data_IF_188491167281
#
_entry.id   IF_188491167281
#
_cell.length_a   1.000
_cell.length_b   1.000
_cell.length_c   1.000
_cell.angle_alpha   90.00
_cell.angle_beta   90.00
_cell.angle_gamma   90.00
#
_symmetry.space_group_name_H-M   'P 1'
#
loop_
_entity.id
_entity.type
_entity.pdbx_description
1 polymer ?
#
# COMPACT_ATOMS: atom_id res chain seq x y z
N UNK A 1 -2.24 -19.21 21.96
CA UNK A 1 -1.81 -19.25 21.13
C UNK A 1 -0.93 -18.78 20.81
N UNK A 2 0.66 -18.52 20.72
CA UNK A 2 1.34 -17.39 20.24
C UNK A 2 1.03 -17.14 19.27
N UNK A 3 1.09 -15.54 19.30
CA UNK A 3 1.08 -14.92 17.54
C UNK A 3 2.40 -14.63 16.68
N UNK A 4 2.60 -14.69 15.75
CA UNK A 4 3.44 -15.00 14.45
C UNK A 4 4.66 -14.10 15.35
N UNK A 5 4.04 -12.82 15.64
CA UNK A 5 5.85 -11.88 16.01
C UNK A 5 6.26 -12.55 17.16
N UNK A 6 5.38 -13.04 18.38
CA UNK A 6 5.74 -14.27 19.24
C UNK A 6 6.77 -15.41 18.82
N UNK A 7 6.10 -16.04 17.94
CA UNK A 7 6.87 -16.64 17.44
C UNK A 7 7.93 -16.68 16.76
N UNK A 8 8.12 -15.37 15.63
CA UNK A 8 9.55 -15.39 14.91
C UNK A 8 10.67 -14.51 16.00
N UNK A 9 10.14 -14.02 16.54
CA UNK A 9 11.23 -13.38 18.11
C UNK A 9 11.83 -14.68 19.44
N UNK A 10 10.97 -16.01 18.93
CA UNK A 10 11.73 -16.78 19.84
C UNK A 10 12.62 -17.07 19.15
N UNK A 11 12.92 -17.12 17.27
CA UNK A 11 13.33 -18.32 17.05
C UNK A 11 15.51 -17.53 16.84
N UNK A 12 15.60 -18.61 16.98
CA UNK A 12 17.69 -18.78 16.75
C UNK A 12 17.59 -17.89 15.15
N UNK A 13 18.98 -17.79 15.03
CA UNK A 13 19.35 -17.40 13.26
C UNK A 13 19.02 -18.20 12.53
N UNK A 14 19.91 -19.70 12.98
CA UNK A 14 19.63 -20.80 12.04
C UNK A 14 18.06 -21.35 11.60
N UNK A 15 17.14 -21.00 12.53
CA UNK A 15 15.66 -21.32 12.42
C UNK A 15 15.46 -20.04 11.49
N UNK A 16 15.66 -18.48 11.94
CA UNK A 16 15.57 -17.78 10.96
C UNK A 16 15.61 -17.91 9.97
N UNK A 17 17.30 -18.36 9.57
CA UNK A 17 17.71 -18.93 8.09
C UNK A 17 16.85 -19.74 7.26
N UNK A 18 16.51 -20.91 8.03
CA UNK A 18 16.09 -22.05 7.13
C UNK A 18 14.48 -21.60 6.95
N UNK A 19 13.70 -20.61 7.46
CA UNK A 19 12.27 -19.77 7.54
C UNK A 19 12.62 -19.41 6.02
N UNK A 20 12.79 -18.43 6.35
CA UNK A 20 13.53 -17.01 5.08
C UNK A 20 13.68 -18.00 3.91
N UNK A 21 14.61 -18.96 3.96
CA UNK A 21 14.84 -20.09 3.06
C UNK A 21 13.67 -20.64 2.21
N UNK A 22 12.98 -21.23 2.91
CA UNK A 22 11.87 -22.28 2.56
C UNK A 22 10.86 -20.98 2.62
N UNK A 23 10.69 -19.74 2.66
CA UNK A 23 9.81 -18.93 1.90
C UNK A 23 10.54 -18.16 0.90
N UNK A 24 11.55 -17.88 0.12
CA UNK A 24 11.86 -17.85 -0.89
C UNK A 24 12.13 -19.23 -1.81
N UNK A 25 12.34 -20.09 -1.57
CA UNK A 25 11.76 -21.41 -2.04
C UNK A 25 10.48 -21.80 -3.17
N UNK A 26 9.59 -21.16 -2.29
CA UNK A 26 8.12 -21.31 -2.28
C UNK A 26 7.47 -20.12 -3.59
N UNK A 27 8.00 -18.73 -3.07
CA UNK A 27 7.36 -18.06 -4.06
C UNK A 27 8.62 -16.70 -4.24
N UNK A 28 8.60 -16.48 -5.67
CA UNK A 28 9.01 -14.97 -6.23
C UNK A 28 8.74 -13.99 -5.32
N UNK A 29 7.49 -13.75 -4.92
CA UNK A 29 7.08 -12.22 -4.23
C UNK A 29 7.84 -12.70 -2.96
N UNK A 30 8.06 -13.59 -2.09
CA UNK A 30 8.95 -13.51 -0.91
C UNK A 30 10.26 -13.77 -0.94
N UNK A 31 10.75 -14.09 -2.53
CA UNK A 31 12.35 -13.93 -2.80
C UNK A 31 12.44 -12.30 -2.66
N UNK A 32 12.05 -11.79 -3.78
CA UNK A 32 11.75 -10.32 -3.54
C UNK A 32 11.69 -9.30 -2.08
N UNK A 33 10.67 -9.60 -1.67
CA UNK A 33 10.62 -9.20 -0.16
C UNK A 33 11.76 -9.44 0.46
N UNK A 34 12.36 -10.71 0.79
CA UNK A 34 13.28 -11.17 1.67
C UNK A 34 14.75 -10.06 1.09
N UNK A 35 15.09 -10.10 -0.51
CA UNK A 35 15.90 -9.23 -1.01
C UNK A 35 16.05 -8.15 -0.77
N UNK A 36 14.56 -7.13 -0.72
CA UNK A 36 14.65 -5.45 -0.45
C UNK A 36 15.31 -5.66 1.24
N UNK A 37 14.65 -6.28 1.89
CA UNK A 37 15.01 -6.07 3.17
C UNK A 37 16.35 -6.50 4.00
N UNK A 38 16.94 -7.43 3.41
CA UNK A 38 18.26 -7.98 3.26
C UNK A 38 19.55 -7.20 3.12
N UNK A 39 19.23 -6.08 2.33
CA UNK A 39 19.97 -4.83 1.69
C UNK A 39 20.47 -3.97 2.70
N UNK A 40 19.71 -3.99 3.75
CA UNK A 40 19.42 -3.28 4.31
C UNK A 40 19.06 -1.52 4.32
N UNK A 41 18.85 -1.11 3.42
CA UNK A 41 17.52 -0.39 2.52
C UNK A 41 17.05 0.51 3.29
N UNK A 42 17.43 1.68 3.95
CA UNK A 42 16.99 2.62 4.58
C UNK A 42 15.54 3.20 3.69
N UNK A 43 14.37 2.73 4.01
CA UNK A 43 13.24 2.91 3.67
C UNK A 43 13.08 4.59 3.96
N UNK A 44 13.22 4.97 3.06
CA UNK A 44 13.16 6.98 2.82
C UNK A 44 12.00 7.68 2.33
N UNK A 45 11.25 9.12 2.81
CA UNK A 45 10.53 8.99 1.30
C UNK A 45 10.67 8.83 0.27
N UNK A 46 11.77 9.51 -0.63
CA UNK A 46 12.33 8.81 -1.67
C UNK A 46 12.55 7.73 -2.44
N UNK A 47 12.37 6.86 -1.67
CA UNK A 47 12.29 5.48 -1.80
C UNK A 47 10.62 5.14 -2.05
N UNK A 48 9.76 5.24 -0.64
CA UNK A 48 8.62 4.96 -1.04
C UNK A 48 7.76 5.72 -2.42
N UNK A 49 8.15 7.32 -2.40
CA UNK A 49 7.56 7.94 -3.58
C UNK A 49 8.30 6.90 -4.98
N UNK A 50 9.44 6.71 -5.26
CA UNK A 50 9.62 6.03 -6.33
C UNK A 50 8.65 4.74 -6.26
N UNK A 51 8.68 3.28 -5.20
CA UNK A 51 7.56 3.03 -5.50
C UNK A 51 6.45 2.58 -5.82
N UNK A 52 5.45 3.78 -5.04
CA UNK A 52 4.53 4.52 -5.66
C UNK A 52 4.64 4.91 -7.30
N UNK A 53 5.78 5.44 -7.66
CA UNK A 53 5.31 5.85 -8.50
C UNK A 53 5.79 4.57 -9.85
N UNK A 54 5.98 4.12 -9.16
CA UNK A 54 6.67 2.37 -10.21
C UNK A 54 5.20 1.84 -10.66
N UNK A 55 3.82 1.85 -9.60
CA UNK A 55 2.95 0.90 -9.69
C UNK A 55 1.80 1.94 -11.07
N UNK A 56 2.24 3.59 -10.23
CA UNK A 56 1.12 4.14 -11.08
C UNK A 56 1.84 4.16 -12.78
N UNK A 57 2.71 4.01 -13.28
CA UNK A 57 3.75 4.52 -14.47
C UNK A 57 3.93 3.17 -14.53
N UNK A 58 3.42 2.05 -14.54
CA UNK A 58 3.59 0.46 -14.67
C UNK A 58 2.50 0.31 -15.72
N UNK A 59 2.90 -0.20 -16.95
CA UNK A 59 2.02 -0.50 -17.67
C UNK A 59 1.32 -1.62 -17.60
N UNK A 60 0.64 -2.04 -16.55
CA UNK A 60 -0.54 -2.95 -16.08
C UNK A 60 -0.53 -3.80 -16.88
N UNK A 61 -1.09 -3.78 -17.91
CA UNK A 61 -1.47 -4.05 -19.26
C UNK A 61 -0.41 -5.07 -19.59
N UNK A 62 0.71 -4.84 -19.82
CA UNK A 62 1.86 -5.86 -20.41
C UNK A 62 2.23 -7.14 -19.84
N UNK A 63 2.22 -7.32 -18.66
CA UNK A 63 2.82 -8.33 -18.12
C UNK A 63 2.06 -9.10 -18.29
N UNK A 64 0.62 -9.24 -18.69
CA UNK A 64 -0.38 -10.19 -17.88
C UNK A 64 -1.19 -10.84 -19.34
N UNK A 65 -0.83 -10.45 -20.56
CA UNK A 65 -1.43 -10.93 -21.98
C UNK A 65 -0.66 -11.97 -22.57
N UNK A 66 0.38 -12.46 -22.00
CA UNK A 66 0.73 -13.69 -22.69
C UNK A 66 0.78 -15.32 -21.98
N UNK A 67 -0.34 -15.28 -20.95
CA UNK A 67 -0.35 -16.57 -20.17
C UNK A 67 -1.88 -17.19 -21.23
N UNK A 68 -1.56 -18.41 -21.12
CA UNK A 68 -3.23 -19.41 -21.74
C UNK A 68 -3.67 -19.66 -20.57
N UNK A 69 -5.24 -20.75 -21.01
CA UNK A 69 -6.39 -20.89 -21.18
C UNK A 69 -6.66 -21.38 -18.89
N UNK A 70 -5.39 -20.76 -17.87
CA UNK A 70 -5.58 -21.41 -16.34
C UNK A 70 -5.69 -19.44 -16.18
N UNK A 71 -5.99 -18.40 -16.82
CA UNK A 71 -5.99 -17.61 -16.45
C UNK A 71 -7.01 -16.74 -15.53
N UNK A 72 -7.65 -17.35 -15.23
CA UNK A 72 -8.76 -16.81 -13.78
C UNK A 72 -7.97 -17.28 -12.28
N UNK A 73 -7.58 -17.77 -12.26
CA UNK A 73 -6.72 -18.63 -11.02
C UNK A 73 -5.47 -17.36 -11.08
N UNK A 74 -4.72 -17.11 -11.97
CA UNK A 74 -3.60 -16.07 -12.30
C UNK A 74 -3.73 -14.48 -11.94
N UNK A 75 -5.30 -14.11 -12.35
CA UNK A 75 -5.01 -13.07 -12.05
C UNK A 75 -5.81 -12.86 -10.58
N UNK A 76 -6.21 -13.96 -10.27
CA UNK A 76 -6.81 -14.04 -8.49
C UNK A 76 -5.54 -14.20 -7.67
N UNK A 77 -4.27 -14.54 -8.05
CA UNK A 77 -3.18 -14.82 -7.10
C UNK A 77 -2.21 -13.17 -7.59
N UNK A 78 -2.38 -12.97 -8.85
CA UNK A 78 -1.96 -11.31 -8.76
C UNK A 78 -2.24 -9.90 -8.21
N UNK A 79 -4.23 -10.66 -7.61
CA UNK A 79 -4.70 -9.42 -7.24
C UNK A 79 -3.83 -9.77 -5.65
N UNK A 80 -3.78 -10.92 -4.93
CA UNK A 80 -3.27 -10.97 -3.73
C UNK A 80 -2.10 -10.60 -3.78
N UNK A 81 -1.11 -10.45 -4.58
CA UNK A 81 -0.08 -9.96 -4.02
C UNK A 81 0.08 -7.99 -4.61
N UNK A 82 -0.68 -7.95 -5.56
CA UNK A 82 -0.48 -6.18 -5.52
C UNK A 82 -1.22 -5.88 -3.97
N UNK A 83 -1.97 -6.40 -3.79
CA UNK A 83 -3.08 -6.09 -2.64
C UNK A 83 -1.82 -6.08 -1.47
N UNK A 84 -1.28 -6.90 -1.03
CA UNK A 84 0.06 -7.43 -0.25
C UNK A 84 1.27 -6.31 -0.65
N UNK A 85 1.52 -5.98 -1.95
CA UNK A 85 2.03 -4.73 -1.87
C UNK A 85 1.93 -3.50 -1.22
N UNK A 86 0.30 -3.04 -1.82
CA UNK A 86 -0.12 -2.11 -1.44
C UNK A 86 -0.52 -2.06 0.58
N UNK A 87 -0.86 -3.00 0.89
CA UNK A 87 -0.30 -2.86 2.56
C UNK A 87 1.06 -2.67 3.02
N UNK A 88 1.56 -3.47 2.39
CA UNK A 88 3.25 -3.18 3.07
C UNK A 88 3.90 -1.85 2.88
N UNK A 89 3.82 -0.76 1.49
CA UNK A 89 4.09 0.71 1.39
C UNK A 89 2.69 1.47 2.64
N UNK A 90 1.80 1.23 3.31
CA UNK A 90 0.77 1.85 3.83
C UNK A 90 1.89 1.60 5.39
N UNK A 91 2.05 0.41 6.00
CA UNK A 91 3.23 -0.34 7.71
C UNK A 91 4.05 0.67 6.57
N UNK A 92 4.86 0.95 5.97
CA UNK A 92 6.18 1.66 5.52
C UNK A 92 5.95 3.05 5.46
N UNK A 93 5.22 3.77 5.36
CA UNK A 93 4.45 4.93 5.15
C UNK A 93 4.65 5.08 6.66
N UNK A 94 3.57 4.53 7.55
CA UNK A 94 3.43 4.61 8.89
C UNK A 94 4.49 4.35 9.54
N UNK A 95 5.74 3.50 9.32
CA UNK A 95 6.76 3.29 10.34
C UNK A 95 7.64 3.84 10.23
N UNK A 96 7.97 4.53 8.97
CA UNK A 96 9.60 5.13 8.43
C UNK A 96 9.06 6.99 8.45
N UNK A 97 8.11 7.26 8.06
CA UNK A 97 7.38 8.87 7.61
C UNK A 97 7.33 9.09 9.11
N UNK A 98 7.77 10.62 9.55
CA UNK A 98 7.30 10.97 10.38
C UNK A 98 7.03 12.10 9.97
N UNK A 99 6.83 13.21 9.31
CA UNK A 99 6.79 14.35 8.29
C UNK A 99 5.66 14.21 8.07
N UNK A 100 4.70 15.24 8.67
CA UNK A 100 3.57 15.08 8.09
C UNK A 100 2.87 15.52 7.26
N UNK A 101 3.49 16.33 6.70
CA UNK A 101 3.82 16.91 4.94
C UNK A 101 4.22 15.60 3.83
N UNK A 102 5.03 15.26 4.10
CA UNK A 102 5.90 13.67 3.27
C UNK A 102 4.65 12.95 3.15
N UNK A 103 4.35 12.43 4.69
CA UNK A 103 3.19 11.57 4.83
C UNK A 103 1.92 11.62 3.97
N UNK A 104 1.58 12.66 4.08
CA UNK A 104 0.34 13.05 2.93
C UNK A 104 0.72 13.20 1.62
N UNK A 105 1.67 13.63 1.45
CA UNK A 105 2.06 13.62 -0.38
C UNK A 105 1.96 12.27 -0.65
N UNK A 106 2.75 11.51 0.18
CA UNK A 106 3.17 9.88 -0.31
C UNK A 106 1.91 9.34 -0.20
N UNK A 107 0.60 9.26 1.10
CA UNK A 107 -0.42 8.86 1.02
C UNK A 107 -1.56 9.32 -1.01
N UNK A 108 -1.09 10.92 -0.91
CA UNK A 108 -2.12 11.07 -2.22
C UNK A 108 -1.32 10.28 -3.39
N UNK A 109 -0.32 9.83 -3.86
CA UNK A 109 0.49 9.30 -4.38
C UNK A 109 -0.56 7.41 -4.61
N UNK A 110 -0.41 7.35 -3.00
CA UNK A 110 -0.77 5.84 -2.65
C UNK A 110 -2.40 6.04 -3.70
N UNK A 111 -3.27 7.31 -3.14
CA UNK A 111 -4.81 7.19 -3.65
C UNK A 111 -4.83 7.31 -4.91
N UNK A 112 -3.72 7.72 -5.78
CA UNK A 112 -3.75 8.09 -7.22
C UNK A 112 -3.46 6.87 -7.94
N UNK A 113 -3.00 5.64 -7.38
CA UNK A 113 -3.02 4.00 -8.29
C UNK A 113 -3.95 3.07 -8.04
N UNK A 114 -5.23 3.76 -7.44
CA UNK A 114 -7.00 3.22 -7.35
C UNK A 114 -7.14 3.13 -8.68
N UNK A 115 -6.94 3.57 -9.39
CA UNK A 115 -7.16 3.76 -11.10
C UNK A 115 -6.61 2.46 -11.83
N UNK A 116 -5.44 2.56 -11.59
CA UNK A 116 -4.56 1.29 -12.23
C UNK A 116 -4.98 0.16 -11.61
N UNK A 117 -5.29 0.20 -10.25
CA UNK A 117 -5.29 -0.75 -9.75
C UNK A 117 -6.95 -1.62 -9.49
N UNK A 118 -7.53 -0.54 -9.36
CA UNK A 118 -9.17 -1.07 -9.34
C UNK A 118 -9.52 -1.73 -10.46
N UNK A 119 -9.03 -1.51 -11.77
CA UNK A 119 -9.23 -1.23 -13.26
C UNK A 119 -9.04 -3.13 -13.58
N UNK A 120 -7.58 -3.59 -12.83
CA UNK A 120 -6.95 -4.82 -13.34
C UNK A 120 -7.60 -5.71 -12.09
N UNK A 121 -7.18 -5.44 -10.91
CA UNK A 121 -7.81 -6.36 -9.77
C UNK A 121 -8.66 -6.14 -8.97
N UNK A 122 -9.82 -5.29 -8.94
CA UNK A 122 -10.80 -4.97 -8.27
C UNK A 122 -11.91 -6.56 -8.19
N UNK A 123 -12.26 -6.62 -9.29
CA UNK A 123 -13.08 -7.88 -9.29
C UNK A 123 -12.23 -9.20 -8.94
N UNK A 124 -11.13 -9.28 -8.61
CA UNK A 124 -10.56 -10.79 -8.43
C UNK A 124 -10.04 -10.51 -6.62
N UNK A 125 -9.80 -9.16 -6.13
CA UNK A 125 -9.51 -9.26 -4.24
C UNK A 125 -10.40 -7.99 -3.94
N UNK A 126 -11.28 -8.81 -3.04
CA UNK A 126 -12.35 -6.90 -2.56
C UNK A 126 -12.10 -6.54 -1.27
N UNK A 127 -10.75 -6.86 -0.98
CA UNK A 127 -9.45 -6.89 0.28
C UNK A 127 -9.15 -5.56 -0.21
N UNK A 128 -8.57 -5.61 -1.70
CA UNK A 128 -8.15 -4.21 -2.19
C UNK A 128 -8.79 -3.22 -1.28
N UNK A 129 -10.17 -2.91 -1.69
CA UNK A 129 -10.66 -1.80 -0.96
C UNK A 129 -10.81 -1.62 0.38
N UNK A 130 -10.59 -2.79 1.26
CA UNK A 130 -9.87 -2.45 2.68
C UNK A 130 -8.96 -1.88 2.99
N UNK A 131 -7.85 -2.07 2.01
CA UNK A 131 -6.24 -1.31 2.16
C UNK A 131 -6.46 -0.27 2.17
N UNK A 132 -7.30 0.47 0.93
CA UNK A 132 -7.70 2.05 0.80
C UNK A 132 -8.01 2.79 2.05
N UNK A 133 -9.04 1.93 2.31
CA UNK A 133 -9.70 2.46 4.21
C UNK A 133 -8.70 2.58 4.90
N UNK A 134 -7.78 1.21 5.13
CA UNK A 134 -6.58 1.59 5.93
C UNK A 134 -5.63 2.78 5.82
N UNK A 135 -5.25 3.17 4.47
CA UNK A 135 -4.76 4.35 4.18
C UNK A 135 -5.47 5.51 4.67
N UNK A 136 -6.76 5.56 4.32
CA UNK A 136 -7.86 6.73 4.68
C UNK A 136 -7.28 6.90 6.10
N UNK A 137 -7.80 5.89 7.35
CA UNK A 137 -7.46 6.13 8.34
C UNK A 137 -5.82 6.51 8.72
N UNK A 138 -4.05 6.09 8.02
CA UNK A 138 -3.32 6.88 8.14
C UNK A 138 -3.17 8.38 7.71
N UNK A 139 -4.01 8.23 6.83
CA UNK A 139 -4.42 9.90 6.39
C UNK A 139 -4.56 10.70 7.62
N UNK A 140 -6.15 10.24 8.18
CA UNK A 140 -6.53 10.83 9.25
C UNK A 140 -5.26 11.21 10.18
N UNK A 141 -4.52 10.35 10.78
CA UNK A 141 -3.46 10.42 11.32
C UNK A 141 -2.35 11.69 11.27
N UNK A 142 -1.89 11.65 10.22
CA UNK A 142 -1.16 12.61 10.11
C UNK A 142 -1.78 14.18 9.31
N UNK A 143 -3.51 13.88 8.76
CA UNK A 143 -4.10 15.76 8.50
C UNK A 143 -4.56 16.05 9.96
N UNK A 144 -4.44 15.77 11.02
CA UNK A 144 -4.58 16.15 12.41
C UNK A 144 -2.89 16.83 13.10
N UNK A 145 -2.09 16.38 12.36
CA UNK A 145 -0.92 17.02 12.86
C UNK A 145 -0.43 18.19 11.39
N UNK A 146 -0.65 18.29 10.33
CA UNK A 146 -0.40 19.00 9.54
C UNK A 146 -1.14 20.52 9.52
N UNK A 147 -0.02 20.93 9.54
CA UNK A 147 0.31 22.78 9.83
C UNK A 147 -0.83 23.27 8.67
N UNK A 148 -1.04 23.52 7.64
CA UNK A 148 -1.29 24.14 6.47
C UNK A 148 -2.54 23.21 5.83
N UNK A 149 -3.90 23.50 6.86
CA UNK A 149 -5.38 23.41 7.13
C UNK A 149 -5.77 23.66 5.31
N UNK A 150 -5.64 24.76 5.22
CA UNK A 150 -6.39 25.18 3.63
C UNK A 150 -5.73 24.43 3.02
N UNK A 151 -4.65 23.71 2.36
CA UNK A 151 -3.97 22.90 2.00
C UNK A 151 -3.95 21.68 2.09
N UNK A 152 -4.47 21.47 3.03
CA UNK A 152 -4.98 19.67 3.27
C UNK A 152 -6.59 19.87 2.86
N UNK A 153 -6.93 20.69 2.86
CA UNK A 153 -8.37 20.87 2.65
C UNK A 153 -8.51 20.71 1.03
N UNK A 154 -7.38 21.39 0.51
CA UNK A 154 -7.56 21.83 -1.04
C UNK A 154 -7.30 19.85 -1.79
N UNK A 155 -6.33 19.66 -0.84
CA UNK A 155 -5.68 17.94 -1.25
C UNK A 155 -7.02 16.84 -1.39
N UNK A 156 -8.05 17.07 0.05
CA UNK A 156 -8.79 16.21 -0.30
C UNK A 156 -10.11 16.66 -0.54
N UNK A 157 -10.45 17.45 -1.47
CA UNK A 157 -11.42 17.87 -2.48
C UNK A 157 -11.26 17.49 -3.52
N UNK A 158 -9.57 17.77 -3.97
CA UNK A 158 -8.84 17.35 -4.75
C UNK A 158 -9.08 15.59 -5.08
N UNK A 159 -8.48 14.50 -4.17
CA UNK A 159 -8.50 13.32 -3.92
C UNK A 159 -10.23 12.94 -4.19
N UNK A 160 -10.80 13.20 -3.61
CA UNK A 160 -12.33 13.21 -3.07
C UNK A 160 -12.96 13.42 -4.77
N UNK A 161 -12.75 14.22 -5.03
CA UNK A 161 -13.37 14.68 -6.49
C UNK A 161 -13.16 13.28 -7.77
N UNK A 162 -11.68 12.81 -7.80
CA UNK A 162 -11.06 12.17 -8.40
C UNK A 162 -11.88 10.32 -8.36
N UNK A 163 -12.45 10.19 -6.74
CA UNK A 163 -12.89 8.93 -6.18
C UNK A 163 -13.83 8.28 -7.46
N UNK A 164 -13.38 7.64 -8.30
CA UNK A 164 -13.71 6.73 -9.29
C UNK A 164 -14.39 5.14 -8.88
N UNK A 165 -13.84 4.69 -7.88
CA UNK A 165 -13.97 3.41 -7.56
C UNK A 165 -14.35 3.25 -6.31
N UNK A 166 -14.58 4.27 -5.52
CA UNK A 166 -15.16 4.39 -4.32
C UNK A 166 -14.13 3.90 -2.95
N UNK A 167 -12.86 3.99 -3.52
CA UNK A 167 -11.70 3.96 -2.89
C UNK A 167 -11.23 5.01 -1.47
N UNK A 168 -11.43 6.07 -1.66
CA UNK A 168 -11.90 7.04 -0.81
C UNK A 168 -13.32 7.99 -0.28
N UNK A 169 -13.66 7.08 -0.11
CA UNK A 169 -15.36 7.18 0.56
C UNK A 169 -14.83 7.69 2.21
N UNK A 170 -13.76 7.26 2.51
CA UNK A 170 -13.17 7.43 4.32
C UNK A 170 -12.89 8.78 4.37
N UNK A 171 -12.33 9.44 3.06
CA UNK A 171 -11.58 10.55 3.46
C UNK A 171 -12.81 11.77 2.93
N UNK A 172 -13.78 11.84 2.85
CA UNK A 172 -14.87 12.48 2.90
C UNK A 172 -15.74 12.77 4.36
N UNK A 173 -15.25 11.82 4.68
CA UNK A 173 -15.79 12.11 6.71
C UNK A 173 -15.00 12.97 7.02
N UNK A 174 -13.16 12.69 6.49
CA UNK A 174 -12.55 13.96 7.23
C UNK A 174 -12.75 15.37 6.79
N UNK A 175 -13.11 15.13 5.34
CA UNK A 175 -13.16 16.81 5.10
C UNK A 175 -14.34 17.54 5.41
N UNK A 176 -15.66 16.60 5.99
CA UNK A 176 -16.73 17.17 6.65
C UNK A 176 -16.04 17.70 8.04
N UNK A 177 -15.63 16.71 8.69
CA UNK A 177 -14.73 17.10 10.16
C UNK A 177 -14.28 18.63 9.95
N UNK A 178 -13.49 19.03 9.05
CA UNK A 178 -12.75 20.46 8.77
C UNK A 178 -13.53 21.23 8.11
N UNK A 179 -14.37 20.76 7.77
CA UNK A 179 -15.55 22.34 6.86
C UNK A 179 -15.90 22.39 8.32
N UNK A 180 -16.73 21.89 9.28
CA UNK A 180 -17.28 22.19 10.53
C UNK A 180 -16.80 23.03 11.91
N UNK A 181 -15.43 22.83 11.70
CA UNK A 181 -14.77 23.41 12.89
C UNK A 181 -14.27 24.78 12.19
N UNK A 182 -14.62 25.46 11.28
CA UNK A 182 -14.13 26.27 10.19
C UNK A 182 -15.73 27.63 10.70
#
# INVERSE_FOLDING_TARGET
MKTIEEIISSLNKEQMQFVLTKLAENDNYNQDIIRKYSTGKIISYEYLQDELLGILNSDIESDFYNYSEDEEDERVYSGYRINATLQNLINEIKENISDPEQAIELLQLFFNTDEAICNNYFFYDSSILSTYNDAAQLFVKYADAYENKEKLKDILIDLISHDKYGCRQELQKILMLYQNAA
#
